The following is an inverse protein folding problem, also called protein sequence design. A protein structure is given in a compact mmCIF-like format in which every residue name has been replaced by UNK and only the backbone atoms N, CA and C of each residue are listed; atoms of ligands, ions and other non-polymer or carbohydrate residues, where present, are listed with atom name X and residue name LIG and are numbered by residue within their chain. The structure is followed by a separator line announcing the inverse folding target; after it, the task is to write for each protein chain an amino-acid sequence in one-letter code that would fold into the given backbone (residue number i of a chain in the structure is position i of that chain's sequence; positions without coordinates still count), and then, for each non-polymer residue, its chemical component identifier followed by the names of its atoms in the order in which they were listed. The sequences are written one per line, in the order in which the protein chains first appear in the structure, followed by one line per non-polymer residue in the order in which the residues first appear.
data_IF_607537422075
#
_entry.id   IF_607537422075
#
_cell.length_a   1.000
_cell.length_b   1.000
_cell.length_c   1.000
_cell.angle_alpha   90.00
_cell.angle_beta   90.00
_cell.angle_gamma   90.00
#
_symmetry.space_group_name_H-M   'P 1'
#
loop_
_entity.id
_entity.type
_entity.pdbx_description
1 polymer ?
#
# COMPACT_ATOMS: atom_id res chain seq x y z
N UNK A 1 14.26 1.27 -3.96
CA UNK A 1 13.45 0.87 -2.60
C UNK A 1 12.95 2.04 -1.62
N UNK A 2 12.10 2.83 -1.88
CA UNK A 2 12.33 3.71 -1.00
C UNK A 2 10.73 3.40 -0.39
N UNK A 3 10.67 3.24 1.46
CA UNK A 3 9.86 3.35 2.34
C UNK A 3 10.45 4.48 3.42
N UNK A 4 9.47 5.69 3.21
CA UNK A 4 9.77 6.40 4.24
C UNK A 4 8.69 7.11 5.47
N UNK A 5 8.99 6.17 6.84
CA UNK A 5 8.65 7.23 7.69
C UNK A 5 8.29 8.05 8.10
N UNK A 6 6.65 8.51 8.52
CA UNK A 6 6.49 10.07 8.67
C UNK A 6 6.46 10.18 10.23
N UNK A 7 6.38 10.94 10.42
CA UNK A 7 6.11 11.14 12.29
C UNK A 7 5.01 10.76 12.44
N UNK A 8 3.69 10.56 12.14
CA UNK A 8 2.38 10.35 12.31
C UNK A 8 3.02 8.90 12.37
N UNK A 9 3.95 8.37 12.26
CA UNK A 9 3.42 6.59 12.19
C UNK A 9 2.98 6.16 10.85
N UNK A 10 3.08 6.85 10.13
CA UNK A 10 2.64 6.35 8.50
C UNK A 10 3.85 6.82 7.47
N UNK A 11 3.63 5.15 6.39
CA UNK A 11 4.37 5.04 5.37
C UNK A 11 4.05 5.56 4.30
N UNK A 12 5.04 6.58 3.27
CA UNK A 12 5.20 6.81 2.12
C UNK A 12 6.31 5.80 1.25
N UNK A 13 6.08 5.32 0.49
CA UNK A 13 6.39 4.18 -0.13
C UNK A 13 5.78 4.45 -1.57
N UNK A 14 7.23 4.50 -2.51
CA UNK A 14 7.33 4.57 -4.06
C UNK A 14 6.38 3.19 -4.42
N UNK A 15 5.23 3.88 -5.60
CA UNK A 15 4.86 2.99 -5.98
C UNK A 15 6.15 1.42 -7.13
N UNK A 16 7.18 1.74 -7.31
CA UNK A 16 7.47 0.78 -7.90
C UNK A 16 8.12 -0.08 -6.67
N UNK A 17 8.11 -0.10 -5.76
CA UNK A 17 8.89 -0.51 -4.76
C UNK A 17 8.52 -2.43 -4.66
N UNK A 18 8.74 -3.58 -4.69
CA UNK A 18 8.75 -4.56 -4.81
C UNK A 18 8.15 -4.98 -3.26
N UNK A 19 7.65 -5.78 -3.94
CA UNK A 19 6.55 -6.30 -2.48
C UNK A 19 6.94 -7.18 -1.67
N UNK A 20 8.11 -8.18 -1.80
CA UNK A 20 8.94 -8.46 -1.13
C UNK A 20 10.01 -7.79 -0.01
N UNK A 21 10.43 -6.36 -0.56
CA UNK A 21 10.68 -5.48 0.33
C UNK A 21 9.89 -4.86 1.27
N UNK A 22 8.64 -4.91 0.87
CA UNK A 22 7.56 -4.13 1.87
C UNK A 22 6.95 -5.43 3.07
N UNK A 23 6.99 -6.56 2.81
CA UNK A 23 7.00 -7.93 3.21
C UNK A 23 7.98 -8.02 4.64
N UNK A 24 8.98 -7.46 4.64
CA UNK A 24 10.04 -7.68 4.69
C UNK A 24 10.38 -6.72 5.66
N UNK A 25 10.02 -5.26 5.49
CA UNK A 25 9.92 -4.40 6.21
C UNK A 25 8.98 -3.82 7.40
N UNK A 26 7.87 -4.53 6.85
CA UNK A 26 6.77 -4.77 7.89
C UNK A 26 6.29 -5.71 8.42
N UNK A 27 7.05 -7.17 8.09
CA UNK A 27 7.00 -8.19 8.52
C UNK A 27 5.42 -8.62 8.58
N UNK A 28 4.99 -8.30 7.20
CA UNK A 28 3.75 -8.96 6.45
C UNK A 28 3.71 -9.72 5.54
N UNK A 29 2.60 -10.49 5.01
CA UNK A 29 2.60 -11.16 3.58
C UNK A 29 1.25 -10.40 2.45
N UNK A 30 1.51 -10.52 1.69
CA UNK A 30 0.99 -9.85 0.54
C UNK A 30 -0.30 -11.47 0.13
N UNK A 31 -1.65 -10.98 -0.43
CA UNK A 31 -2.32 -12.16 -0.99
C UNK A 31 -2.07 -12.48 -2.17
N UNK A 32 -1.30 -12.13 -3.10
CA UNK A 32 -1.42 -12.35 -4.45
C UNK A 32 0.40 -13.29 -4.89
N UNK A 33 0.48 -13.68 -5.52
CA UNK A 33 1.78 -14.12 -6.07
C UNK A 33 2.40 -13.56 -7.52
N UNK A 34 1.95 -13.42 -8.07
CA UNK A 34 2.49 -12.87 -9.53
C UNK A 34 2.91 -11.55 -9.23
N UNK A 35 2.45 -10.75 -8.59
CA UNK A 35 2.60 -9.43 -8.96
C UNK A 35 4.12 -8.98 -8.43
N UNK A 36 4.68 -7.72 -8.85
CA UNK A 36 6.10 -7.49 -8.30
C UNK A 36 6.42 -6.57 -7.36
N UNK A 37 5.49 -4.99 -7.82
CA UNK A 37 5.78 -4.11 -7.17
C UNK A 37 3.85 -3.61 -6.47
N UNK A 38 4.08 -2.71 -5.61
CA UNK A 38 3.01 -2.46 -4.63
C UNK A 38 2.03 -1.59 -5.94
N UNK A 39 2.62 -0.75 -7.09
CA UNK A 39 1.99 -0.19 -8.13
C UNK A 39 1.34 -1.06 -8.46
N UNK A 40 1.54 -2.51 -9.09
CA UNK A 40 0.69 -3.48 -9.66
C UNK A 40 -0.02 -4.18 -8.72
N UNK A 41 0.23 -4.21 -7.22
CA UNK A 41 -0.51 -4.89 -6.84
C UNK A 41 -2.33 -4.41 -6.37
N UNK A 42 -1.80 -2.87 -6.72
CA UNK A 42 -2.92 -1.64 -6.15
C UNK A 42 -3.70 -1.58 -7.34
N UNK A 43 -3.23 -1.76 -8.67
CA UNK A 43 -4.03 -1.65 -9.73
C UNK A 43 -5.04 -3.23 -9.73
N UNK A 44 -4.23 -4.66 -9.52
CA UNK A 44 -5.00 -5.77 -9.52
C UNK A 44 -6.28 -5.23 -8.57
N UNK A 45 -6.19 -5.00 -7.19
CA UNK A 45 -7.12 -4.74 -6.13
C UNK A 45 -8.05 -3.76 -6.66
N UNK A 46 -7.93 -2.82 -7.29
CA UNK A 46 -8.78 -1.45 -7.75
C UNK A 46 -9.46 -2.70 -9.15
N UNK A 47 -8.90 -3.33 -10.20
CA UNK A 47 -9.54 -4.20 -11.45
C UNK A 47 -9.62 -2.76 -12.73
N UNK A 48 -8.97 -1.99 -12.28
CA UNK A 48 -8.86 -1.39 -13.76
C UNK A 48 -7.35 -0.16 -13.32
N UNK A 49 -7.33 0.54 -14.36
CA UNK A 49 -6.04 1.57 -14.66
C UNK A 49 -6.79 2.74 -13.77
N UNK A 50 -5.39 3.02 -12.90
CA UNK A 50 -5.88 3.96 -12.40
C UNK A 50 -6.18 5.79 -13.13
N UNK A 51 -6.40 6.50 -12.59
CA UNK A 51 -6.84 7.93 -12.94
C UNK A 51 -5.91 8.72 -12.09
N UNK A 52 -5.53 9.99 -12.81
CA UNK A 52 -4.75 11.16 -12.26
C UNK A 52 -5.51 11.14 -10.50
N UNK A 53 -6.69 11.82 -10.50
CA UNK A 53 -7.25 11.82 -9.07
C UNK A 53 -7.88 10.44 -8.22
N UNK A 54 -7.37 8.88 -8.59
CA UNK A 54 -8.00 8.52 -8.27
C UNK A 54 -7.70 8.33 -6.74
N UNK A 55 -8.64 7.53 -6.08
CA UNK A 55 -8.80 7.14 -4.59
C UNK A 55 -9.18 5.82 -4.69
N UNK A 56 -8.06 4.82 -4.03
CA UNK A 56 -7.94 3.77 -3.66
C UNK A 56 -7.54 3.70 -2.08
N UNK A 57 -8.10 2.40 -1.40
CA UNK A 57 -7.21 2.00 -0.60
C UNK A 57 -8.18 0.56 -0.10
N UNK A 58 -7.07 -0.35 0.19
CA UNK A 58 -6.98 -1.40 1.09
C UNK A 58 -6.39 -2.21 1.71
N UNK A 59 -6.64 -3.12 2.45
CA UNK A 59 -5.78 -3.75 3.47
C UNK A 59 -5.30 -4.94 3.42
N UNK A 60 -4.59 -5.66 3.79
CA UNK A 60 -3.90 -6.99 3.46
C UNK A 60 -3.16 -6.71 5.14
N UNK A 61 -3.00 -8.67 5.59
CA UNK A 61 -2.35 -8.84 6.45
C UNK A 61 -2.18 -7.83 7.58
N UNK A 62 -2.73 -6.89 8.05
CA UNK A 62 -3.04 -6.07 9.00
C UNK A 62 -2.24 -4.68 8.67
N UNK A 63 -2.29 -4.17 7.32
CA UNK A 63 -1.93 -2.80 7.24
C UNK A 63 -2.42 -2.31 5.88
N UNK A 64 -2.92 -1.11 5.67
CA UNK A 64 -3.53 -0.43 5.22
C UNK A 64 -3.24 0.74 4.05
N UNK A 65 -2.83 0.13 2.92
CA UNK A 65 -2.37 0.66 1.55
C UNK A 65 -3.49 1.86 0.85
N UNK A 66 -2.78 2.68 0.33
CA UNK A 66 -4.07 3.89 0.29
C UNK A 66 -2.82 4.27 -1.29
N UNK A 67 -3.90 4.67 -2.12
CA UNK A 67 -2.92 5.22 -3.55
C UNK A 67 -3.22 7.02 -2.86
N UNK A 68 -1.96 7.68 -3.53
CA UNK A 68 -1.48 8.60 -2.73
C UNK A 68 -1.28 10.14 -3.75
N UNK A 69 -0.56 9.32 -5.05
CA UNK A 69 -0.40 9.45 -6.38
C UNK A 69 -0.26 8.74 -7.43
N UNK A 70 -1.22 9.19 -8.37
CA UNK A 70 -1.45 8.42 -9.68
C UNK A 70 -0.81 9.49 -10.67
N UNK A 71 0.38 8.78 -11.66
CA UNK A 71 0.66 9.86 -12.54
C UNK A 71 1.17 8.62 -13.70
N UNK A 72 0.71 9.26 -15.25
CA UNK A 72 0.71 8.33 -16.20
C UNK A 72 0.07 6.89 -16.19
N UNK A 73 -1.12 6.44 -15.28
CA UNK A 73 -1.86 5.58 -15.35
C UNK A 73 -1.02 4.55 -14.18
N UNK A 74 -0.08 5.37 -13.35
CA UNK A 74 0.91 3.86 -12.67
C UNK A 74 0.77 4.65 -10.90
N UNK A 75 0.70 4.16 -10.26
CA UNK A 75 0.04 4.65 -8.97
C UNK A 75 1.77 4.79 -8.25
N UNK A 76 2.20 6.07 -8.06
CA UNK A 76 3.88 6.30 -7.94
C UNK A 76 3.95 6.74 -6.80
N UNK A 77 2.98 7.21 -5.72
CA UNK A 77 2.99 6.79 -4.36
C UNK A 77 1.73 6.29 -3.36
N UNK A 78 2.10 5.68 -2.51
CA UNK A 78 1.43 4.82 -1.95
C UNK A 78 1.49 5.42 -0.35
N UNK A 79 0.18 5.75 0.19
CA UNK A 79 0.41 5.56 1.80
C UNK A 79 0.18 4.49 2.51
N UNK A 80 0.44 3.97 3.51
CA UNK A 80 1.12 2.23 4.23
C UNK A 80 0.70 3.02 6.21
N UNK A 81 0.15 2.13 6.90
CA UNK A 81 0.08 2.38 7.95
C UNK A 81 -0.75 0.86 8.41
N UNK A 82 -0.35 1.15 9.48
CA UNK A 82 -0.41 -0.42 10.27
C UNK A 82 -1.96 -0.17 10.94
N UNK A 83 -2.60 -1.18 10.68
CA UNK A 83 -4.20 -1.21 11.30
C UNK A 83 -4.15 -1.43 12.24
N UNK A 84 -4.93 -0.90 13.63
CA UNK A 84 -4.58 -0.77 14.80
C UNK A 84 -5.44 -1.58 14.93
N UNK A 85 -5.02 -2.84 15.72
CA UNK A 85 -6.50 -3.31 16.26
C UNK A 85 -7.14 -2.97 17.25
N UNK A 86 -7.87 -2.61 16.90
CA UNK A 86 -8.66 -2.14 17.66
C UNK A 86 -9.06 -2.04 18.97
N UNK A 87 -8.97 -1.83 19.28
CA UNK A 87 -9.09 -2.36 20.08
C UNK A 87 -10.15 -1.94 20.49
N UNK A 88 -10.86 -2.07 20.33
CA UNK A 88 -11.96 -2.00 20.17
C UNK A 88 -12.51 -2.29 22.19
N UNK A 89 -13.10 -1.37 21.96
CA UNK A 89 -13.26 -1.38 22.67
C UNK A 89 -14.20 -2.30 23.57
N UNK A 90 -14.08 -2.14 24.13
CA UNK A 90 -14.58 -2.84 24.57
C UNK A 90 -15.68 -3.05 24.90
N UNK A 91 -16.14 -2.82 25.06
CA UNK A 91 -16.55 -2.77 25.58
C UNK A 91 -16.85 -2.89 26.03
#
# INVERSE_FOLDING_TARGET
VLIIRQPDGRYIIDGQTLLEDIEDAFDMHFDCEDIDTINGYLIYKMGKIPQDNEQFECTCDGYSFRVLEVHDRMVTKVGARREEERQQPVT
#
